data_IF_909050803573
#
_entry.id   IF_909050803573
#
_cell.length_a   1.000
_cell.length_b   1.000
_cell.length_c   1.000
_cell.angle_alpha   90.00
_cell.angle_beta   90.00
_cell.angle_gamma   90.00
#
_symmetry.space_group_name_H-M   'P 1'
#
loop_
_entity.id
_entity.type
_entity.pdbx_description
1 polymer ?
#
# COMPACT_ATOMS: atom_id res chain seq x y z
N UNK A 1 63.02 -38.96 25.38
CA UNK A 1 62.46 -39.09 26.54
C UNK A 1 60.89 -38.74 25.69
N UNK A 2 60.11 -39.54 25.98
CA UNK A 2 58.60 -39.99 25.20
C UNK A 2 57.88 -38.50 26.60
N UNK A 3 57.00 -37.68 25.56
CA UNK A 3 55.87 -37.18 26.20
C UNK A 3 55.05 -36.75 25.02
N UNK A 4 53.99 -37.22 25.31
CA UNK A 4 52.37 -37.36 25.14
C UNK A 4 51.63 -35.99 25.80
N UNK A 5 51.06 -34.94 25.39
CA UNK A 5 49.85 -34.51 26.24
C UNK A 5 49.48 -33.42 25.27
N UNK A 6 48.12 -33.54 24.26
CA UNK A 6 46.90 -33.49 24.57
C UNK A 6 46.17 -32.61 23.97
N UNK A 7 45.38 -32.60 22.84
CA UNK A 7 44.45 -32.16 22.08
C UNK A 7 43.31 -32.22 22.69
N UNK A 8 42.79 -30.96 23.24
CA UNK A 8 41.67 -30.96 24.61
C UNK A 8 41.07 -29.86 23.99
N UNK A 9 39.45 -30.17 23.51
CA UNK A 9 38.45 -29.33 23.18
C UNK A 9 37.99 -28.50 23.78
N UNK A 10 37.81 -27.28 22.76
CA UNK A 10 36.99 -26.19 22.66
C UNK A 10 36.36 -26.18 21.69
N UNK A 11 35.00 -26.76 21.71
CA UNK A 11 33.76 -26.29 20.45
C UNK A 11 32.26 -27.45 20.92
N UNK A 12 31.73 -26.00 22.02
CA UNK A 12 29.96 -26.95 22.11
C UNK A 12 29.89 -25.69 22.50
N UNK A 13 29.19 -25.06 22.42
CA UNK A 13 27.89 -23.65 22.78
C UNK A 13 28.19 -22.40 21.39
N UNK A 14 27.30 -23.29 20.51
CA UNK A 14 26.40 -22.67 19.63
C UNK A 14 25.24 -23.38 18.57
N UNK A 15 24.47 -24.16 19.59
CA UNK A 15 23.44 -24.66 18.79
C UNK A 15 21.61 -24.49 19.43
N UNK A 16 21.87 -24.00 20.32
CA UNK A 16 20.03 -23.42 20.66
C UNK A 16 19.34 -22.54 20.19
N UNK A 17 19.82 -21.60 19.22
CA UNK A 17 18.81 -20.14 18.77
C UNK A 17 18.25 -20.46 17.18
N UNK A 18 18.50 -22.00 16.89
CA UNK A 18 17.48 -21.64 15.58
C UNK A 18 16.73 -22.94 15.32
N UNK A 19 15.80 -23.19 16.35
CA UNK A 19 14.35 -23.99 15.92
C UNK A 19 13.75 -22.70 16.32
N UNK A 20 13.23 -21.72 15.82
CA UNK A 20 12.13 -21.01 15.42
C UNK A 20 11.05 -22.13 15.18
N UNK A 21 10.68 -22.80 16.05
CA UNK A 21 9.23 -24.00 15.45
C UNK A 21 8.44 -22.77 14.56
N UNK A 22 7.89 -23.25 13.22
CA UNK A 22 7.44 -23.01 12.87
C UNK A 22 5.89 -23.16 12.96
N UNK A 23 5.67 -22.47 14.29
CA UNK A 23 3.74 -22.42 14.49
C UNK A 23 2.53 -23.01 13.81
N UNK A 24 2.28 -23.72 14.01
CA UNK A 24 0.82 -24.34 13.05
C UNK A 24 -0.12 -22.76 13.12
N UNK A 25 -0.51 -22.76 11.43
CA UNK A 25 -0.74 -21.39 11.09
C UNK A 25 -2.51 -21.60 11.78
N UNK A 26 -3.10 -22.63 12.42
CA UNK A 26 -4.16 -23.33 12.43
C UNK A 26 -4.00 -22.60 14.17
N UNK A 27 -2.39 -22.68 14.64
CA UNK A 27 -2.61 -22.25 16.76
C UNK A 27 -2.64 -20.47 16.19
N UNK A 28 -1.95 -20.14 15.50
CA UNK A 28 -2.13 -18.77 15.15
C UNK A 28 -3.44 -18.21 15.26
N UNK A 29 -4.23 -18.71 14.59
CA UNK A 29 -5.50 -18.34 14.33
C UNK A 29 -6.10 -18.42 15.25
N UNK A 30 -6.32 -19.48 16.05
CA UNK A 30 -6.82 -19.89 17.28
C UNK A 30 -6.59 -19.02 18.13
N UNK A 31 -5.10 -18.75 18.55
CA UNK A 31 -4.92 -17.89 19.44
C UNK A 31 -5.20 -16.70 19.71
N UNK A 32 -5.14 -15.88 18.20
CA UNK A 32 -6.05 -14.75 18.22
C UNK A 32 -7.58 -14.62 18.63
N UNK A 33 -8.41 -15.83 18.44
CA UNK A 33 -9.34 -15.55 18.53
C UNK A 33 -9.58 -15.73 19.98
N UNK A 34 -8.59 -16.69 20.65
CA UNK A 34 -8.30 -16.48 22.45
C UNK A 34 -8.16 -15.35 22.80
N UNK A 35 -7.34 -14.55 22.52
CA UNK A 35 -7.23 -13.11 22.58
C UNK A 35 -8.36 -12.16 22.85
N UNK A 36 -9.18 -12.22 21.41
CA UNK A 36 -9.89 -11.07 21.00
C UNK A 36 -11.46 -11.71 22.08
N UNK A 37 -11.96 -12.68 22.34
CA UNK A 37 -13.02 -13.28 22.55
C UNK A 37 -12.94 -13.76 23.92
N UNK A 38 -12.26 -13.78 24.97
CA UNK A 38 -11.36 -14.34 25.89
C UNK A 38 -11.76 -15.84 25.77
N UNK A 39 -11.75 -16.62 25.15
CA UNK A 39 -12.21 -17.92 24.90
C UNK A 39 -11.56 -18.78 26.21
N UNK A 40 -12.50 -19.53 26.67
CA UNK A 40 -11.73 -20.51 27.70
C UNK A 40 -11.32 -21.71 27.04
N UNK A 41 -10.18 -22.75 27.77
CA UNK A 41 -9.54 -23.90 27.28
C UNK A 41 -10.60 -24.97 26.34
N UNK A 42 -11.63 -24.86 26.83
CA UNK A 42 -12.51 -25.76 25.89
C UNK A 42 -12.98 -25.45 24.73
N UNK A 43 -13.55 -24.22 24.94
CA UNK A 43 -13.63 -23.37 23.80
C UNK A 43 -12.51 -23.14 22.47
N UNK A 44 -11.15 -23.12 23.34
CA UNK A 44 -10.41 -22.57 22.07
C UNK A 44 -10.10 -24.45 21.24
N UNK A 45 -9.99 -25.66 22.07
CA UNK A 45 -10.43 -27.02 21.54
C UNK A 45 -10.79 -26.89 20.18
N UNK A 46 -12.47 -26.48 20.65
CA UNK A 46 -13.36 -26.81 19.51
C UNK A 46 -13.46 -25.53 19.00
N UNK A 47 -12.52 -24.54 18.78
CA UNK A 47 -12.10 -23.72 17.75
C UNK A 47 -10.84 -23.99 16.86
N UNK A 48 -10.03 -25.06 17.39
CA UNK A 48 -8.92 -25.54 16.74
C UNK A 48 -9.15 -26.69 15.64
N UNK A 49 -10.20 -27.12 16.35
CA UNK A 49 -11.11 -28.38 15.32
C UNK A 49 -11.87 -27.88 14.25
N UNK A 50 -12.20 -26.94 14.71
CA UNK A 50 -13.16 -26.04 13.23
C UNK A 50 -12.39 -25.49 12.65
N UNK A 51 -11.43 -24.84 12.88
CA UNK A 51 -10.61 -24.17 11.63
C UNK A 51 -9.33 -25.14 10.94
N UNK A 52 -9.21 -26.49 11.90
CA UNK A 52 -8.72 -27.23 11.34
C UNK A 52 -9.29 -28.40 10.37
N UNK A 53 -10.70 -28.27 10.24
CA UNK A 53 -11.44 -29.36 9.45
C UNK A 53 -11.79 -27.74 8.17
N UNK A 54 -12.21 -26.78 8.57
CA UNK A 54 -12.36 -25.81 7.46
C UNK A 54 -11.36 -25.74 6.47
N UNK A 55 -10.03 -26.05 6.97
CA UNK A 55 -8.95 -25.72 5.92
C UNK A 55 -8.65 -26.92 4.97
N UNK A 56 -9.02 -28.44 5.88
CA UNK A 56 -9.54 -29.65 5.25
C UNK A 56 -10.30 -29.38 4.50
N UNK A 57 -11.65 -28.78 4.86
CA UNK A 57 -12.69 -28.81 3.36
C UNK A 57 -11.92 -28.43 2.62
N UNK A 58 -11.71 -26.84 2.45
CA UNK A 58 -10.92 -26.09 1.70
C UNK A 58 -9.72 -27.06 0.51
N UNK A 59 -9.03 -27.33 1.54
CA UNK A 59 -7.81 -28.21 0.78
C UNK A 59 -9.00 -28.92 -0.25
N UNK A 60 -9.75 -29.76 0.13
CA UNK A 60 -10.57 -31.01 -0.64
C UNK A 60 -10.95 -30.62 -2.17
N UNK A 61 -11.22 -29.12 -2.51
CA UNK A 61 -12.00 -28.64 -3.41
C UNK A 61 -11.16 -27.91 -4.20
N UNK A 62 -9.80 -27.99 -3.84
CA UNK A 62 -8.76 -27.00 -4.78
C UNK A 62 -7.97 -28.01 -5.01
N UNK A 63 -7.42 -27.40 -6.38
CA UNK A 63 -5.90 -28.42 -7.35
C UNK A 63 -5.06 -28.51 -7.00
N UNK A 64 -4.15 -29.09 -6.81
CA UNK A 64 -2.69 -29.12 -6.25
C UNK A 64 -1.68 -28.17 -6.26
N UNK A 65 -2.16 -27.82 -7.57
CA UNK A 65 -1.47 -26.07 -7.76
C UNK A 65 -2.06 -25.03 -6.57
N UNK A 66 -3.22 -24.51 -6.57
CA UNK A 66 -4.00 -24.18 -5.62
C UNK A 66 -3.64 -24.29 -4.34
N UNK A 67 -3.47 -25.27 -3.69
CA UNK A 67 -3.17 -26.23 -2.94
C UNK A 67 -1.95 -25.58 -2.13
N UNK A 68 -0.75 -25.78 -3.07
CA UNK A 68 0.52 -25.06 -2.52
C UNK A 68 0.56 -23.74 -2.36
N UNK A 69 -0.35 -22.74 -2.89
CA UNK A 69 -0.33 -21.60 -3.43
C UNK A 69 -1.22 -21.02 -1.64
N UNK A 70 -2.48 -22.04 -1.75
CA UNK A 70 -2.86 -21.68 -0.15
C UNK A 70 -2.30 -22.20 1.16
N UNK A 71 -1.11 -23.56 0.81
CA UNK A 71 -0.49 -23.25 1.77
C UNK A 71 0.58 -22.22 2.05
N UNK A 72 0.99 -21.68 0.88
CA UNK A 72 2.43 -20.84 1.24
C UNK A 72 1.47 -19.41 1.69
N UNK A 73 0.20 -18.99 1.07
CA UNK A 73 -0.99 -17.55 1.50
C UNK A 73 -1.05 -17.73 2.76
N UNK A 74 -1.21 -19.11 3.36
CA UNK A 74 -1.39 -18.94 5.35
C UNK A 74 0.13 -19.23 5.99
N UNK A 75 0.37 -18.68 5.50
CA UNK A 75 2.40 -18.92 6.30
C UNK A 75 2.94 -17.27 5.60
N UNK A 76 1.80 -16.42 5.85
CA UNK A 76 2.28 -15.10 5.83
C UNK A 76 3.04 -14.03 6.59
N UNK A 77 4.17 -13.65 6.37
CA UNK A 77 5.10 -12.93 6.39
C UNK A 77 4.71 -12.00 7.36
N UNK A 78 4.09 -12.24 8.09
CA UNK A 78 3.95 -11.27 9.47
C UNK A 78 4.77 -11.23 10.70
N UNK A 79 6.23 -10.87 10.12
CA UNK A 79 7.54 -10.80 11.20
C UNK A 79 6.78 -10.59 12.37
N UNK A 80 7.70 -10.95 13.34
CA UNK A 80 6.93 -11.07 14.96
C UNK A 80 7.98 -9.60 15.17
N UNK A 81 6.71 -8.62 15.64
CA UNK A 81 7.35 -7.45 16.08
C UNK A 81 6.72 -5.91 15.32
N UNK A 82 5.97 -5.44 15.90
CA UNK A 82 4.70 -4.34 15.19
C UNK A 82 3.79 -4.29 16.13
N UNK A 83 3.30 -4.54 17.54
CA UNK A 83 1.78 -4.30 18.59
C UNK A 83 1.61 -2.78 18.56
N UNK A 84 1.63 -2.50 16.60
CA UNK A 84 1.12 -0.96 16.88
C UNK A 84 -0.44 -0.77 16.52
N UNK A 85 -1.28 -0.82 17.65
CA UNK A 85 -2.77 -0.85 17.95
C UNK A 85 -3.16 -0.02 17.28
N UNK A 86 -3.37 0.21 16.20
CA UNK A 86 -3.86 1.63 15.18
C UNK A 86 -4.22 1.36 13.79
N UNK A 87 -5.60 1.03 13.68
CA UNK A 87 -6.66 1.25 12.60
C UNK A 87 -5.72 2.11 11.49
N UNK A 88 -4.98 0.96 10.57
CA UNK A 88 -4.41 1.36 9.44
C UNK A 88 -4.30 0.78 8.76
N UNK A 89 -5.39 0.53 7.53
CA UNK A 89 -5.40 -0.26 6.47
C UNK A 89 -3.99 -1.18 5.53
N UNK A 90 -4.31 -2.55 5.65
CA UNK A 90 -3.54 -3.42 4.97
C UNK A 90 -2.93 -3.59 3.85
N UNK A 91 -3.26 -1.69 3.37
CA UNK A 91 -3.32 -1.07 2.23
C UNK A 91 -1.66 -0.94 1.69
N UNK A 92 -0.40 -1.63 2.32
CA UNK A 92 0.72 -2.15 1.94
C UNK A 92 0.96 -2.48 0.67
N UNK A 93 -0.59 -3.64 0.33
CA UNK A 93 -0.83 -4.67 -0.83
C UNK A 93 -0.48 -3.65 -1.89
N UNK A 94 -0.65 -1.84 -1.73
CA UNK A 94 -0.77 -1.10 -2.73
C UNK A 94 0.38 -0.90 -3.00
N UNK A 95 1.43 -1.38 -2.43
CA UNK A 95 3.06 -1.72 -3.54
C UNK A 95 2.87 -3.15 -4.02
N UNK A 96 2.66 -2.80 -4.78
CA UNK A 96 2.36 -4.16 -5.67
C UNK A 96 3.82 -3.68 -6.82
N UNK A 97 4.88 -4.65 -6.26
CA UNK A 97 6.33 -4.67 -6.10
C UNK A 97 6.18 -4.82 -7.85
N UNK A 98 6.20 -4.22 -8.60
CA UNK A 98 6.12 -4.40 -9.97
C UNK A 98 5.16 -3.90 -10.49
N UNK A 99 4.78 -2.60 -10.27
CA UNK A 99 3.16 -1.76 -10.78
C UNK A 99 3.97 -1.05 -12.14
N UNK A 100 5.45 -1.06 -12.43
CA UNK A 100 5.88 -0.36 -13.44
C UNK A 100 5.84 -1.85 -14.83
N UNK A 101 5.02 -2.70 -14.70
CA UNK A 101 4.33 -3.60 -16.12
C UNK A 101 2.84 -4.16 -16.14
N UNK A 102 1.94 -4.10 -17.02
CA UNK A 102 1.14 -4.80 -17.42
C UNK A 102 0.79 -5.44 -16.50
N UNK A 103 -0.48 -6.21 -16.39
CA UNK A 103 -0.78 -7.77 -15.61
C UNK A 103 -0.33 -8.42 -16.60
N UNK A 104 0.30 -9.80 -16.03
CA UNK A 104 0.61 -10.70 -16.99
C UNK A 104 -0.69 -11.59 -17.83
N UNK A 105 -1.82 -11.14 -17.56
CA UNK A 105 -3.15 -11.80 -18.26
C UNK A 105 -3.59 -11.20 -19.35
N UNK A 106 -2.85 -9.28 -19.21
CA UNK A 106 -2.64 -8.14 -20.38
C UNK A 106 -2.39 -8.61 -21.07
N UNK A 107 -1.02 -8.68 -20.90
CA UNK A 107 -0.11 -9.27 -22.00
C UNK A 107 -0.37 -10.58 -22.55
N UNK A 108 -0.91 -11.63 -21.72
CA UNK A 108 -0.80 -12.74 -22.44
C UNK A 108 -2.40 -12.57 -23.88
N UNK A 109 -3.62 -11.26 -23.81
CA UNK A 109 -4.22 -11.49 -24.10
C UNK A 109 -3.80 -10.30 -25.39
N UNK A 110 -2.86 -9.37 -25.32
CA UNK A 110 -2.35 -8.70 -26.03
C UNK A 110 -1.28 -9.06 -26.93
N UNK A 111 -0.57 -10.24 -26.60
CA UNK A 111 0.89 -10.59 -27.13
C UNK A 111 0.43 -11.92 -27.95
N UNK A 112 -1.32 -12.40 -27.10
CA UNK A 112 -1.27 -13.97 -27.61
C UNK A 112 -0.02 -15.16 -27.17
N UNK A 113 0.21 -14.62 -25.55
CA UNK A 113 1.36 -15.39 -25.25
C UNK A 113 0.75 -16.63 -24.85
N UNK A 114 1.76 -17.92 -24.92
CA UNK A 114 2.13 -19.21 -24.77
C UNK A 114 1.61 -19.62 -23.03
N UNK A 115 1.03 -20.75 -22.54
CA UNK A 115 1.14 -20.70 -21.13
C UNK A 115 2.75 -20.44 -20.84
N UNK A 116 3.40 -21.38 -21.33
CA UNK A 116 5.10 -21.68 -20.83
C UNK A 116 6.02 -19.78 -21.16
N UNK A 117 5.53 -18.86 -22.15
CA UNK A 117 5.85 -18.06 -21.68
C UNK A 117 5.17 -17.23 -20.59
N UNK A 118 3.88 -17.05 -20.53
CA UNK A 118 3.12 -16.68 -19.26
C UNK A 118 4.03 -17.08 -17.94
N UNK A 119 4.28 -18.45 -17.91
CA UNK A 119 4.88 -18.94 -16.87
C UNK A 119 6.19 -18.63 -16.38
N UNK A 120 6.72 -18.60 -17.47
CA UNK A 120 8.71 -17.87 -17.50
C UNK A 120 7.96 -16.18 -17.12
N UNK A 121 7.82 -15.24 -17.47
CA UNK A 121 7.03 -14.00 -17.62
C UNK A 121 6.81 -13.71 -15.83
N UNK A 122 5.80 -14.64 -15.19
CA UNK A 122 6.16 -14.86 -14.28
C UNK A 122 6.83 -14.91 -12.91
N UNK A 123 7.74 -16.07 -13.04
CA UNK A 123 8.65 -16.32 -12.62
C UNK A 123 9.89 -15.12 -12.39
N UNK A 124 9.89 -14.67 -13.59
CA UNK A 124 10.60 -12.70 -14.17
C UNK A 124 9.97 -12.01 -13.05
N UNK A 125 8.80 -11.82 -12.64
CA UNK A 125 7.99 -10.81 -12.10
C UNK A 125 8.23 -11.30 -10.31
N UNK A 126 8.53 -12.62 -10.06
CA UNK A 126 8.52 -13.10 -8.84
C UNK A 126 9.94 -12.70 -8.22
N UNK A 127 11.38 -12.96 -9.43
CA UNK A 127 12.19 -12.13 -8.84
C UNK A 127 12.44 -10.98 -8.79
N UNK A 128 11.69 -10.18 -9.37
CA UNK A 128 11.98 -8.66 -9.37
C UNK A 128 10.92 -8.21 -7.61
N UNK A 129 10.04 -8.95 -7.66
CA UNK A 129 9.36 -9.02 -6.29
C UNK A 129 10.42 -9.35 -5.11
N UNK A 130 11.15 -10.46 -5.22
CA UNK A 130 12.07 -10.52 -4.23
C UNK A 130 13.15 -9.90 -4.12
N UNK A 131 13.57 -9.13 -4.65
CA UNK A 131 14.49 -8.18 -4.92
C UNK A 131 13.96 -7.23 -4.62
N UNK A 132 13.09 -6.23 -4.63
CA UNK A 132 12.19 -5.14 -4.09
C UNK A 132 12.21 -5.32 -2.68
N UNK A 133 11.47 -6.83 -1.95
CA UNK A 133 11.75 -7.19 -0.64
C UNK A 133 13.00 -6.87 -0.22
N UNK A 134 13.77 -7.32 -0.35
CA UNK A 134 15.12 -7.77 -0.62
C UNK A 134 15.67 -5.76 0.11
N UNK A 135 15.62 -5.35 -1.27
CA UNK A 135 15.92 -3.81 -0.81
C UNK A 135 15.34 -3.29 0.00
N UNK A 136 13.97 -3.30 0.20
CA UNK A 136 13.43 -3.02 1.70
C UNK A 136 14.42 -3.31 2.63
N UNK A 137 14.04 -4.76 3.04
CA UNK A 137 14.44 -5.58 3.59
C UNK A 137 16.10 -4.85 4.72
N UNK A 138 16.71 -5.06 3.38
CA UNK A 138 18.39 -4.71 4.02
C UNK A 138 18.12 -3.23 4.22
N UNK A 139 17.80 -2.10 3.98
CA UNK A 139 17.31 -0.73 4.40
C UNK A 139 16.96 -0.73 5.81
N UNK A 140 15.50 -1.34 5.84
CA UNK A 140 14.77 -1.48 7.25
C UNK A 140 15.65 -1.76 8.35
N UNK A 141 16.65 -2.62 8.34
CA UNK A 141 17.36 -3.14 9.54
C UNK A 141 18.66 -2.48 10.10
N UNK A 142 19.43 -1.28 8.72
CA UNK A 142 20.25 -0.81 9.40
C UNK A 142 20.53 0.63 9.27
N UNK A 143 19.23 1.60 9.58
CA UNK A 143 19.44 2.81 9.37
C UNK A 143 18.49 3.34 10.46
N UNK A 144 18.99 3.61 11.69
CA UNK A 144 19.03 4.55 12.64
C UNK A 144 18.83 6.68 12.38
N UNK A 145 19.06 6.44 11.22
CA UNK A 145 18.92 8.13 10.63
C UNK A 145 19.33 8.48 9.14
N UNK A 146 18.46 8.56 8.57
CA UNK A 146 19.30 9.62 7.43
C UNK A 146 18.49 8.97 6.04
N UNK A 147 16.99 9.26 6.32
CA UNK A 147 15.95 9.23 4.59
C UNK A 147 16.07 9.96 3.14
N UNK A 148 17.23 10.54 3.31
CA UNK A 148 17.55 11.57 2.66
C UNK A 148 17.63 10.42 0.91
N UNK A 149 18.69 9.74 1.01
CA UNK A 149 18.97 8.82 -0.07
C UNK A 149 17.85 7.83 -0.84
N UNK A 150 16.80 7.30 0.28
CA UNK A 150 16.04 6.89 -0.09
C UNK A 150 15.63 6.57 -1.51
N UNK A 151 14.81 7.91 -1.42
CA UNK A 151 14.36 8.35 -3.15
C UNK A 151 15.47 7.76 -4.41
N UNK A 152 16.71 8.66 -4.44
CA UNK A 152 17.39 8.44 -5.26
C UNK A 152 17.59 6.87 -5.45
N UNK A 153 18.28 6.26 -4.43
CA UNK A 153 18.34 4.65 -4.59
C UNK A 153 16.95 4.50 -4.76
N UNK A 154 15.82 4.77 -4.91
CA UNK A 154 14.95 3.55 -4.84
C UNK A 154 14.70 3.92 -6.40
N UNK A 155 15.16 5.22 -7.25
CA UNK A 155 14.60 5.41 -8.41
C UNK A 155 15.60 4.55 -9.18
N UNK A 156 16.77 4.41 -8.82
CA UNK A 156 17.68 4.10 -9.52
C UNK A 156 17.74 2.17 -9.64
N UNK A 157 17.36 1.64 -8.35
CA UNK A 157 16.49 0.74 -8.31
C UNK A 157 15.51 0.15 -9.42
N UNK A 158 14.51 1.11 -9.19
CA UNK A 158 13.28 1.20 -10.00
C UNK A 158 13.69 0.96 -11.95
N UNK A 159 14.13 1.89 -12.58
CA UNK A 159 14.85 2.43 -13.49
C UNK A 159 15.72 0.95 -14.15
N UNK A 160 16.82 0.44 -13.48
CA UNK A 160 17.39 -0.61 -13.30
C UNK A 160 16.51 -2.08 -13.76
N UNK A 161 15.80 -2.12 -12.52
CA UNK A 161 14.54 -3.19 -12.86
C UNK A 161 13.76 -3.15 -13.97
N UNK A 162 13.48 -2.01 -14.30
CA UNK A 162 12.53 -2.19 -15.45
C UNK A 162 13.05 -2.18 -16.38
N UNK A 163 14.49 -1.70 -16.92
CA UNK A 163 15.35 -2.36 -18.00
C UNK A 163 14.96 -3.71 -18.10
N UNK A 164 16.17 -4.23 -17.24
CA UNK A 164 16.73 -5.72 -17.20
C UNK A 164 15.76 -6.56 -17.36
N UNK A 165 14.23 -6.22 -16.74
CA UNK A 165 13.04 -7.31 -17.01
C UNK A 165 12.34 -7.34 -18.34
N UNK A 166 12.29 -5.99 -18.66
CA UNK A 166 11.79 -5.91 -20.21
C UNK A 166 12.92 -6.07 -21.35
N UNK A 167 13.87 -6.64 -20.92
CA UNK A 167 15.14 -7.53 -21.81
C UNK A 167 14.71 -8.58 -21.23
N UNK A 168 14.94 -9.22 -20.51
CA UNK A 168 14.29 -10.70 -19.77
C UNK A 168 12.84 -11.02 -20.76
N UNK A 169 12.03 -10.56 -20.85
CA UNK A 169 11.07 -10.74 -21.44
C UNK A 169 11.18 -10.60 -23.03
N UNK A 170 11.31 -9.76 -23.31
CA UNK A 170 11.36 -9.16 -24.97
C UNK A 170 12.41 -11.05 -25.16
N UNK A 171 13.23 -11.11 -24.80
CA UNK A 171 14.43 -12.64 -25.41
C UNK A 171 13.31 -13.91 -24.71
N UNK A 172 12.27 -13.79 -24.84
CA UNK A 172 11.15 -14.33 -24.18
C UNK A 172 10.27 -14.36 -24.78
N UNK A 173 9.93 -13.59 -25.90
CA UNK A 173 8.82 -12.79 -26.79
C UNK A 173 9.43 -13.33 -28.55
N UNK A 174 8.21 -13.65 -29.60
CA UNK A 174 8.87 -13.78 -30.52
C UNK A 174 8.87 -12.70 -30.80
N UNK A 175 9.50 -12.02 -32.95
CA UNK A 175 9.85 -11.64 -33.03
C UNK A 175 8.80 -10.57 -33.42
N UNK A 176 7.80 -11.23 -33.63
CA UNK A 176 6.28 -10.57 -34.30
C UNK A 176 5.14 -9.71 -32.71
N UNK A 177 5.65 -10.78 -31.67
CA UNK A 177 5.33 -9.92 -29.99
C UNK A 177 6.35 -8.88 -29.29
N UNK A 178 7.35 -8.31 -30.00
CA UNK A 178 8.13 -7.55 -29.65
C UNK A 178 7.39 -6.31 -30.00
N UNK A 179 6.86 -5.76 -31.16
CA UNK A 179 6.75 -4.59 -31.07
C UNK A 179 5.42 -4.31 -30.14
N UNK A 180 4.60 -5.03 -30.19
CA UNK A 180 3.18 -5.30 -29.36
C UNK A 180 3.90 -5.33 -28.11
N UNK A 181 5.09 -6.11 -27.34
CA UNK A 181 5.39 -5.81 -26.26
C UNK A 181 5.64 -3.76 -25.49
N UNK A 182 6.72 -3.34 -27.14
CA UNK A 182 6.78 -2.03 -26.90
C UNK A 182 5.88 -1.14 -26.87
N UNK A 183 4.82 -1.47 -27.49
CA UNK A 183 3.63 -0.24 -27.59
C UNK A 183 2.63 -0.76 -26.11
N UNK A 184 2.15 -1.73 -25.56
CA UNK A 184 2.04 -2.18 -24.08
C UNK A 184 2.62 -1.28 -23.26
N UNK A 185 3.64 -1.44 -23.24
CA UNK A 185 4.77 -0.91 -22.17
C UNK A 185 4.57 1.04 -21.93
N UNK A 186 4.54 1.46 -23.54
CA UNK A 186 4.42 2.80 -23.37
C UNK A 186 3.01 3.08 -23.56
N UNK A 187 1.22 2.24 -23.60
CA UNK A 187 0.28 2.63 -23.05
C UNK A 187 0.15 2.32 -21.79
N UNK A 188 0.90 1.35 -21.21
CA UNK A 188 1.09 1.51 -20.15
C UNK A 188 1.35 2.43 -18.66
N UNK A 189 2.32 2.57 -19.24
CA UNK A 189 3.49 4.08 -18.92
C UNK A 189 2.99 5.58 -19.22
N UNK A 190 2.01 5.40 -20.07
CA UNK A 190 1.02 6.88 -20.67
C UNK A 190 -0.28 6.48 -19.29
N UNK A 191 -0.43 5.48 -19.26
CA UNK A 191 -1.84 5.41 -17.91
C UNK A 191 -1.13 5.23 -17.01
N UNK A 192 0.12 5.31 -16.10
CA UNK A 192 0.26 5.04 -14.63
C UNK A 192 0.11 6.75 -14.59
N UNK A 193 -0.14 6.58 -13.55
CA UNK A 193 -0.14 8.45 -12.37
C UNK A 193 1.38 8.37 -12.48
N UNK A 194 1.79 9.53 -12.90
CA UNK A 194 2.81 10.17 -12.95
C UNK A 194 3.76 9.30 -11.37
N UNK A 195 4.77 9.23 -11.52
CA UNK A 195 5.60 9.02 -10.58
C UNK A 195 6.12 10.23 -9.13
N UNK A 196 5.25 9.80 -7.72
CA UNK A 196 5.13 10.56 -6.94
C UNK A 196 3.49 10.32 -6.86
N UNK A 197 2.76 10.13 -7.55
CA UNK A 197 1.18 10.17 -7.49
C UNK A 197 0.57 9.46 -6.73
N UNK A 198 1.32 8.10 -5.94
CA UNK A 198 0.88 6.90 -5.59
C UNK A 198 1.52 7.16 -4.40
N UNK A 199 0.33 7.10 -2.91
CA UNK A 199 -0.05 6.29 -1.95
C UNK A 199 -1.15 7.39 -0.87
N UNK A 200 -1.23 8.39 -0.96
CA UNK A 200 -1.81 9.26 -0.04
C UNK A 200 -2.93 10.71 -0.64
N UNK A 201 -3.01 10.36 -2.42
CA UNK A 201 -3.34 11.42 -2.76
C UNK A 201 -4.29 11.35 -4.15
N UNK A 202 -5.32 11.07 -4.20
CA UNK A 202 -6.25 11.11 -5.57
C UNK A 202 -6.26 12.59 -5.98
N UNK A 203 -5.00 13.61 -5.59
CA UNK A 203 -4.68 14.81 -5.58
C UNK A 203 -3.70 15.17 -6.42
N UNK A 204 -3.15 14.67 -7.01
CA UNK A 204 -2.74 14.67 -8.13
C UNK A 204 -2.95 15.82 -9.30
N UNK A 205 -2.75 17.21 -9.53
CA UNK A 205 -3.07 17.79 -10.36
C UNK A 205 -3.46 18.81 -10.14
N UNK A 206 -4.08 20.15 -10.58
CA UNK A 206 -4.29 21.41 -10.18
C UNK A 206 -5.68 21.69 -9.25
N UNK A 207 -6.04 22.41 -8.87
CA UNK A 207 -7.84 22.54 -8.39
C UNK A 207 -8.27 22.39 -9.70
N UNK A 208 -7.93 23.21 -11.05
CA UNK A 208 -8.26 23.29 -12.13
C UNK A 208 -8.84 21.78 -13.39
N UNK A 209 -7.30 21.32 -12.92
CA UNK A 209 -7.47 19.94 -13.35
C UNK A 209 -8.51 18.95 -12.84
N UNK A 210 -8.54 19.23 -11.51
CA UNK A 210 -9.72 18.18 -10.22
C UNK A 210 -10.65 18.84 -10.72
N UNK A 211 -11.07 20.05 -10.76
CA UNK A 211 -12.51 20.57 -11.88
C UNK A 211 -13.10 19.92 -12.64
N UNK A 212 -12.29 20.16 -13.75
CA UNK A 212 -12.42 19.39 -14.87
C UNK A 212 -12.55 17.78 -15.23
N UNK A 213 -11.82 17.05 -14.36
CA UNK A 213 -12.65 15.46 -14.36
C UNK A 213 -13.29 15.27 -13.50
N UNK A 214 -14.01 16.30 -12.33
CA UNK A 214 -15.26 16.05 -11.96
C UNK A 214 -16.40 16.75 -13.30
N UNK A 215 -16.12 17.59 -13.57
CA UNK A 215 -17.50 18.09 -14.65
C UNK A 215 -17.40 17.22 -15.75
N UNK A 216 -16.37 16.68 -16.29
CA UNK A 216 -16.71 15.42 -17.49
C UNK A 216 -17.22 14.60 -17.31
N UNK A 217 -17.25 14.22 -15.65
CA UNK A 217 -18.05 13.05 -15.62
C UNK A 217 -19.38 13.16 -15.05
N UNK A 218 -20.01 14.53 -14.70
CA UNK A 218 -21.03 14.32 -14.32
C UNK A 218 -21.94 15.17 -15.58
N UNK A 219 -21.83 15.21 -16.91
CA UNK A 219 -22.49 15.07 -18.00
C UNK A 219 -23.83 16.09 -18.24
N UNK A 220 -23.56 17.45 -17.12
CA UNK A 220 -24.37 18.43 -17.34
C UNK A 220 -24.77 19.15 -18.58
N UNK A 221 -25.79 19.38 -19.13
CA UNK A 221 -25.96 19.91 -20.33
C UNK A 221 -26.17 21.29 -20.61
N UNK A 222 -27.06 21.94 -19.58
CA UNK A 222 -27.00 23.14 -19.81
C UNK A 222 -25.90 24.02 -19.24
N UNK A 223 -25.11 24.64 -20.05
CA UNK A 223 -24.35 25.69 -20.26
C UNK A 223 -23.97 26.47 -18.55
N UNK A 224 -25.23 27.29 -18.09
CA UNK A 224 -25.42 27.82 -17.08
C UNK A 224 -25.24 27.16 -15.74
N UNK A 225 -25.94 25.41 -15.69
CA UNK A 225 -26.11 24.99 -14.38
C UNK A 225 -24.36 24.36 -14.59
N UNK A 226 -23.47 24.02 -15.61
CA UNK A 226 -22.84 23.51 -15.67
C UNK A 226 -21.51 24.69 -15.34
N UNK A 227 -21.09 25.99 -15.44
CA UNK A 227 -21.06 26.86 -14.87
C UNK A 227 -21.03 27.36 -13.46
N UNK A 228 -22.32 27.12 -13.07
CA UNK A 228 -23.03 27.16 -11.18
C UNK A 228 -22.18 26.03 -10.79
N UNK A 229 -22.11 25.29 -11.51
CA UNK A 229 -21.27 23.43 -10.54
C UNK A 229 -20.35 23.96 -10.73
N UNK A 230 -19.49 23.96 -11.57
CA UNK A 230 -18.07 24.17 -11.52
C UNK A 230 -17.37 24.96 -10.55
N UNK A 231 -18.12 26.26 -10.64
CA UNK A 231 -17.80 27.14 -9.76
C UNK A 231 -17.45 26.79 -8.51
N UNK A 232 -18.80 25.80 -7.98
CA UNK A 232 -19.08 25.33 -6.39
C UNK A 232 -18.07 24.21 -6.84
N UNK A 233 -17.68 23.55 -6.94
CA UNK A 233 -16.81 22.18 -7.39
C UNK A 233 -15.61 22.72 -7.08
N UNK A 234 -15.58 23.90 -7.78
CA UNK A 234 -13.64 24.62 -7.83
C UNK A 234 -14.05 24.90 -5.96
N UNK A 235 -14.59 25.50 -5.71
CA UNK A 235 -14.67 26.06 -4.00
C UNK A 235 -14.52 24.78 -3.02
N UNK A 236 -15.05 23.89 -3.22
CA UNK A 236 -14.61 22.51 -2.65
C UNK A 236 -13.30 22.17 -2.40
N UNK A 237 -13.29 22.16 -3.67
CA UNK A 237 -11.63 21.70 -3.89
C UNK A 237 -10.49 22.45 -3.64
N UNK A 238 -10.90 23.82 -3.90
CA UNK A 238 -10.06 24.71 -2.38
C UNK A 238 -9.89 25.02 -1.17
N UNK A 239 -11.23 24.51 -0.92
CA UNK A 239 -11.25 24.31 0.85
C UNK A 239 -10.44 23.11 1.33
N UNK A 240 -10.54 22.20 0.09
CA UNK A 240 -9.71 20.77 0.72
C UNK A 240 -8.30 20.88 1.03
N UNK A 241 -8.26 21.76 -0.07
CA UNK A 241 -6.57 21.85 -0.14
C UNK A 241 -6.37 22.76 1.12
N UNK A 242 -6.88 23.74 1.49
CA UNK A 242 -6.88 24.31 2.59
C UNK A 242 -6.34 23.62 3.66
N UNK A 243 -7.38 22.95 3.99
CA UNK A 243 -7.52 21.82 5.35
C UNK A 243 -5.85 20.82 5.17
N UNK A 244 -5.98 20.69 3.82
CA UNK A 244 -4.85 19.57 3.82
C UNK A 244 -3.22 20.02 4.33
N UNK A 245 -3.28 21.41 3.29
CA UNK A 245 -2.03 23.01 3.28
C UNK A 245 -2.11 22.78 5.43
N UNK A 246 -3.13 23.28 5.87
CA UNK A 246 -3.16 23.64 7.59
C UNK A 246 -2.59 21.94 8.36
N UNK A 247 -3.11 20.65 7.58
CA UNK A 247 -2.73 19.82 8.42
C UNK A 247 -1.11 19.54 8.57
N UNK A 248 -0.56 20.07 7.42
CA UNK A 248 0.69 19.48 6.57
C UNK A 248 1.55 20.40 7.61
N UNK A 249 1.31 22.18 7.48
CA UNK A 249 1.34 22.95 8.60
C UNK A 249 1.06 22.38 10.37
N UNK A 250 0.67 22.47 10.26
CA UNK A 250 0.22 21.94 11.87
C UNK A 250 1.14 20.87 12.11
N UNK A 251 1.22 19.90 11.53
CA UNK A 251 2.59 18.68 12.08
C UNK A 251 3.42 19.15 12.02
N UNK A 252 4.19 20.19 11.16
CA UNK A 252 5.56 20.63 11.50
C UNK A 252 5.48 21.62 12.53
N UNK A 253 4.04 22.24 13.14
CA UNK A 253 4.12 23.28 14.49
C UNK A 253 4.18 22.41 15.42
N UNK A 254 3.74 20.72 15.42
CA UNK A 254 3.22 20.48 16.90
C UNK A 254 5.01 19.54 16.82
N UNK A 255 5.17 19.04 16.13
CA UNK A 255 6.54 18.72 16.12
C UNK A 255 7.78 19.38 16.64
N UNK A 256 7.45 20.84 16.21
CA UNK A 256 8.57 21.82 16.68
C UNK A 256 8.30 22.51 18.37
N UNK A 257 6.81 22.19 18.50
CA UNK A 257 6.46 22.33 20.25
C UNK A 257 7.00 21.23 20.85
N UNK A 258 6.49 20.09 20.34
CA UNK A 258 7.33 18.69 20.97
C UNK A 258 8.76 19.07 21.44
N UNK A 259 9.92 19.79 20.24
CA UNK A 259 10.94 19.49 20.72
C UNK A 259 11.12 20.71 21.41
N UNK A 260 10.68 21.54 22.14
CA UNK A 260 10.67 22.65 22.85
C UNK A 260 10.72 22.55 24.17
N UNK A 261 11.54 22.02 24.79
CA UNK A 261 11.34 22.08 26.48
C UNK A 261 11.21 23.04 27.17
N UNK A 262 11.48 24.53 26.75
CA UNK A 262 10.83 25.48 27.42
C UNK A 262 9.98 25.93 27.83
N UNK A 263 9.28 25.32 26.87
CA UNK A 263 7.55 25.89 26.60
C UNK A 263 6.90 25.06 28.57
N UNK A 264 6.40 26.11 29.01
CA UNK A 264 5.03 25.25 29.67
C UNK A 264 3.95 24.89 29.24
N UNK A 265 3.49 23.61 30.45
CA UNK A 265 2.48 22.83 29.37
C UNK A 265 1.41 24.23 29.01
N UNK A 266 0.95 25.37 29.84
CA UNK A 266 -0.37 25.90 29.56
C UNK A 266 0.08 26.77 27.92
N UNK A 267 1.47 26.92 28.02
CA UNK A 267 2.19 27.50 26.70
C UNK A 267 1.59 26.76 25.18
N UNK A 268 1.91 25.43 25.53
CA UNK A 268 1.76 24.46 24.46
C UNK A 268 0.24 24.26 24.35
N UNK A 269 -0.99 24.12 25.51
CA UNK A 269 -2.17 24.32 25.68
C UNK A 269 -2.45 25.00 24.61
N UNK A 270 -2.04 26.50 24.86
CA UNK A 270 -2.31 27.63 24.13
C UNK A 270 -2.54 27.28 22.47
N UNK A 271 -1.13 27.01 22.17
CA UNK A 271 -0.61 26.37 20.45
C UNK A 271 -2.09 25.31 20.50
N UNK A 272 -2.03 24.35 21.46
CA UNK A 272 -2.87 23.22 20.49
C UNK A 272 -4.57 23.60 20.17
N UNK A 273 -4.74 24.70 21.16
CA UNK A 273 -6.47 24.91 21.02
C UNK A 273 -6.54 26.43 19.82
N UNK A 274 -5.19 26.79 19.18
CA UNK A 274 -5.60 27.73 18.03
C UNK A 274 -5.14 26.64 17.28
N UNK A 275 -4.31 25.63 17.06
CA UNK A 275 -4.30 24.62 15.88
C UNK A 275 -5.64 24.28 15.93
N UNK A 276 -6.76 24.08 16.72
CA UNK A 276 -7.75 23.27 16.51
C UNK A 276 -8.68 24.31 16.30
N UNK A 277 -8.86 25.57 16.54
CA UNK A 277 -9.58 26.69 15.94
C UNK A 277 -9.23 26.55 15.05
N UNK A 278 -8.16 26.91 14.14
CA UNK A 278 -7.76 27.05 12.86
C UNK A 278 -8.09 26.02 12.20
N UNK A 279 -8.03 24.59 12.18
CA UNK A 279 -8.78 23.46 12.04
C UNK A 279 -10.50 23.86 11.99
N UNK A 280 -11.26 24.21 12.57
CA UNK A 280 -12.22 24.20 12.66
C UNK A 280 -12.81 25.07 11.68
N UNK A 281 -12.76 25.93 11.20
CA UNK A 281 -12.90 27.25 10.34
C UNK A 281 -13.04 26.88 9.43
N UNK A 282 -11.74 25.99 8.99
CA UNK A 282 -11.58 25.65 7.50
C UNK A 282 -12.61 24.64 7.02
N UNK A 283 -13.01 23.55 8.70
CA UNK A 283 -14.21 22.48 8.19
C UNK A 283 -15.65 23.18 7.94
N UNK A 284 -15.55 24.30 8.40
CA UNK A 284 -16.78 24.68 8.68
C UNK A 284 -16.73 25.51 6.81
N UNK A 285 -15.66 26.26 6.73
CA UNK A 285 -15.87 27.13 5.03
C UNK A 285 -15.70 25.47 3.80
N UNK A 286 -15.38 24.19 4.30
CA UNK A 286 -15.56 23.26 3.58
C UNK A 286 -17.16 22.79 3.48
N UNK A 287 -17.54 22.89 4.46
CA UNK A 287 -19.52 22.65 4.67
C UNK A 287 -20.53 23.42 4.41
N UNK A 288 -19.67 24.43 4.31
CA UNK A 288 -20.29 25.69 3.46
C UNK A 288 -20.35 25.36 1.99
N UNK A 289 -19.08 25.24 1.13
CA UNK A 289 -19.19 24.98 0.07
C UNK A 289 -19.28 23.73 -0.09
N UNK A 290 -19.81 22.37 0.22
CA UNK A 290 -20.21 21.17 -0.31
C UNK A 290 -22.15 21.85 0.03
N UNK A 291 -22.62 22.08 1.28
CA UNK A 291 -23.92 22.69 1.54
C UNK A 291 -24.52 23.43 -0.21
N UNK A 292 -23.80 24.19 -0.41
CA UNK A 292 -23.77 25.11 -1.39
C UNK A 292 -23.98 24.39 -2.89
N UNK A 293 -23.08 23.12 -2.62
CA UNK A 293 -22.84 22.45 -4.18
C UNK A 293 -24.01 21.72 -4.21
N UNK A 294 -24.93 20.67 -3.33
CA UNK A 294 -25.52 20.19 -3.09
C UNK A 294 -27.38 20.89 -3.27
N UNK A 295 -26.97 21.98 -2.80
CA UNK A 295 -28.44 22.88 -3.56
C UNK A 295 -28.74 22.68 -4.75
N UNK A 296 -27.29 23.00 -5.73
CA UNK A 296 -27.81 22.87 -7.27
C UNK A 296 -27.39 21.64 -8.47
N UNK A 297 -27.09 20.62 -7.55
CA UNK A 297 -27.09 19.51 -8.28
C UNK A 297 -28.03 18.46 -8.06
N UNK A 298 -28.40 17.76 -9.17
CA UNK A 298 -29.38 16.72 -9.11
C UNK A 298 -29.03 15.29 -7.80
N UNK A 299 -29.73 14.71 -7.60
CA UNK A 299 -29.22 13.50 -7.03
C UNK A 299 -28.25 12.65 -6.95
N UNK A 300 -28.37 12.39 -9.18
CA UNK A 300 -27.59 11.64 -9.84
C UNK A 300 -26.12 12.33 -9.64
N UNK A 301 -25.83 13.48 -9.65
CA UNK A 301 -25.06 14.46 -9.94
C UNK A 301 -24.21 13.98 -8.70
N UNK A 302 -25.39 14.41 -7.49
CA UNK A 302 -24.22 13.95 -5.92
C UNK A 302 -23.90 12.39 -5.55
N UNK A 303 -24.61 11.42 -6.54
CA UNK A 303 -24.33 10.36 -6.10
C UNK A 303 -22.53 10.15 -6.81
N UNK A 304 -22.31 10.88 -8.47
CA UNK A 304 -21.24 10.72 -8.69
C UNK A 304 -19.99 11.69 -7.75
N UNK A 305 -20.68 12.92 -7.38
CA UNK A 305 -19.81 13.75 -6.87
C UNK A 305 -19.09 13.32 -5.52
N UNK A 306 -19.94 12.38 -4.67
CA UNK A 306 -19.94 11.20 -3.45
C UNK A 306 -18.98 10.31 -3.87
N UNK A 307 -19.12 9.63 -5.02
CA UNK A 307 -18.01 8.57 -5.62
C UNK A 307 -16.71 9.41 -5.60
N UNK A 308 -16.69 10.42 -6.18
CA UNK A 308 -15.22 11.18 -6.51
C UNK A 308 -14.34 11.88 -5.20
N UNK A 309 -15.25 11.90 -3.91
CA UNK A 309 -15.16 12.02 -2.69
C UNK A 309 -15.23 13.77 -2.52
N UNK A 310 -16.01 14.79 -3.68
CA UNK A 310 -16.19 15.66 -3.34
C UNK A 310 -17.06 16.37 -2.30
N UNK A 311 -18.15 15.34 -2.30
CA UNK A 311 -19.39 15.72 -1.55
C UNK A 311 -18.90 14.42 -0.39
N UNK A 312 -19.52 14.01 0.50
CA UNK A 312 -19.27 12.99 1.91
C UNK A 312 -21.12 13.03 2.35
#
# INVERSE_FOLDING_TARGET
>A
MKTWVAVGAVLLSASAALAQQTEDPVERTVQRLKDQLSLTDEQVAKVRDIVKKEREDVKAVLTDAQKTTYDQAGRGNRGPGGNNNGNGNNNFTGFRGGAWLPATNDLKTQLSLTDDQVTKINEIRDAVRQELRTFFQNRGRNNNGGGQNLAEQFNAFQEKSKEETSKKIRDLLTDEQKPKFDEALKTFAANQPPPGAGFGGNRGGSVDERVGRVMENLKIEDAKESEAVKGLVKKVMEAMDKIDTYQRETRTKIDELSRNKDLSDAAVGEKIEEILKGHKELEKDLAGARKALTEVVTNRQELELIRRGVLR
#
